data_IF_240565972595
#
_entry.id   IF_240565972595
#
_cell.length_a   1.000
_cell.length_b   1.000
_cell.length_c   1.000
_cell.angle_alpha   90.00
_cell.angle_beta   90.00
_cell.angle_gamma   90.00
#
_symmetry.space_group_name_H-M   'P 1'
#
loop_
_entity.id
_entity.type
_entity.pdbx_description
1 polymer ?
#
# COMPACT_ATOMS: atom_id res chain seq x y z
N UNK A 1 1.07 -11.03 -1.96
CA UNK A 1 2.19 -10.27 -1.20
C UNK A 1 1.41 -9.50 -0.23
N UNK A 2 2.04 -8.65 0.66
CA UNK A 2 1.36 -7.91 1.94
C UNK A 2 0.39 -6.99 1.24
N UNK A 3 -0.22 -6.22 1.90
CA UNK A 3 -0.69 -5.24 1.67
C UNK A 3 0.10 -3.82 1.48
N UNK A 4 0.94 -4.20 2.53
CA UNK A 4 2.45 -2.76 2.57
C UNK A 4 2.93 -3.02 1.33
N UNK A 5 3.30 -3.42 1.30
CA UNK A 5 4.02 -4.57 0.12
C UNK A 5 3.91 -3.78 -1.55
N UNK A 6 2.06 -4.02 -1.90
CA UNK A 6 1.34 -3.30 -2.56
C UNK A 6 1.35 -2.16 -2.78
N UNK A 7 0.79 -1.60 -1.68
CA UNK A 7 1.45 0.16 -1.95
C UNK A 7 2.27 0.28 -2.10
N UNK A 8 3.84 0.02 -1.45
CA UNK A 8 4.66 0.34 -1.71
C UNK A 8 5.22 0.15 -3.17
N UNK A 9 5.08 -1.09 -3.87
CA UNK A 9 4.83 -1.12 -5.52
C UNK A 9 4.15 0.29 -6.37
N UNK A 10 3.44 0.13 -5.80
CA UNK A 10 2.78 0.89 -6.35
C UNK A 10 3.13 2.84 -6.56
N UNK A 11 3.62 3.09 -5.43
CA UNK A 11 4.46 4.19 -5.19
C UNK A 11 5.73 4.09 -5.56
N UNK A 12 6.65 2.94 -5.73
CA UNK A 12 7.93 2.73 -6.87
C UNK A 12 7.73 3.10 -7.32
N UNK A 13 6.89 2.24 -8.62
CA UNK A 13 6.36 2.29 -9.98
C UNK A 13 6.22 3.71 -10.73
N UNK A 14 5.49 4.26 -9.93
CA UNK A 14 5.08 5.70 -10.04
C UNK A 14 6.28 6.91 -9.52
N UNK A 15 7.48 6.52 -9.44
CA UNK A 15 8.93 7.50 -9.05
C UNK A 15 8.45 8.32 -7.59
N UNK A 16 7.37 8.32 -6.61
CA UNK A 16 7.49 8.62 -5.15
C UNK A 16 8.22 8.39 -4.84
N UNK A 17 8.67 7.17 -4.46
CA UNK A 17 9.51 6.20 -3.83
C UNK A 17 10.90 6.03 -4.19
N UNK A 18 12.13 6.25 -3.52
CA UNK A 18 13.42 5.40 -4.48
C UNK A 18 13.31 4.08 -4.33
N UNK A 19 12.47 3.88 -3.25
CA UNK A 19 12.77 2.15 -3.17
C UNK A 19 10.87 1.18 -2.71
N UNK A 20 11.35 -0.24 -2.62
CA UNK A 20 10.26 -0.79 -1.93
C UNK A 20 10.25 -0.79 -0.44
N UNK A 21 11.17 -0.90 0.18
CA UNK A 21 11.42 -0.83 1.78
C UNK A 21 11.07 0.50 2.11
N UNK A 22 11.50 1.62 1.47
CA UNK A 22 10.63 2.83 2.18
C UNK A 22 9.55 3.31 1.75
N UNK A 23 8.86 3.03 0.61
CA UNK A 23 7.23 2.18 0.67
C UNK A 23 6.54 1.89 1.49
N UNK A 24 7.21 0.80 2.14
CA UNK A 24 6.46 -0.17 3.06
C UNK A 24 6.76 0.39 4.26
N UNK A 25 8.38 1.37 4.68
CA UNK A 25 8.53 1.71 5.53
C UNK A 25 7.35 3.25 5.95
N UNK A 26 6.99 4.23 4.89
CA UNK A 26 6.03 5.02 4.46
C UNK A 26 4.79 4.98 4.66
N UNK A 27 4.19 3.39 4.47
CA UNK A 27 2.64 2.93 4.49
C UNK A 27 2.57 2.47 5.86
N UNK A 28 3.53 2.01 6.55
CA UNK A 28 3.53 1.73 8.22
C UNK A 28 3.39 2.97 8.91
N UNK A 29 4.26 4.41 8.89
CA UNK A 29 4.60 5.48 9.16
C UNK A 29 2.67 6.07 8.80
N UNK A 30 2.13 6.03 7.77
CA UNK A 30 0.85 6.55 7.37
C UNK A 30 -0.28 6.01 7.99
N UNK A 31 -0.41 4.86 8.07
CA UNK A 31 -0.92 4.08 9.09
C UNK A 31 -1.02 3.63 10.26
N UNK A 32 -0.04 4.06 11.08
CA UNK A 32 -0.16 4.27 12.04
C UNK A 32 -0.55 5.61 12.61
N UNK A 33 -0.28 6.52 11.88
CA UNK A 33 -0.56 8.17 12.15
C UNK A 33 -2.35 8.20 11.74
N UNK A 34 -2.94 7.86 11.00
CA UNK A 34 -4.53 7.95 10.31
C UNK A 34 -5.01 6.80 10.88
N UNK A 35 -4.82 5.45 11.37
CA UNK A 35 -5.69 4.41 12.30
C UNK A 35 -4.97 4.43 13.49
N UNK A 36 -4.99 5.60 14.56
CA UNK A 36 -4.86 5.34 15.46
C UNK A 36 -5.68 4.02 16.52
N UNK A 37 -5.13 3.43 17.66
CA UNK A 37 -5.80 1.64 17.46
C UNK A 37 -6.20 0.90 16.35
N UNK A 38 -5.51 0.93 16.11
CA UNK A 38 -5.92 -0.21 14.38
C UNK A 38 -4.30 -1.06 15.05
N UNK A 39 -4.07 -2.56 14.52
CA UNK A 39 -2.87 -3.41 14.89
C UNK A 39 -2.26 -3.27 13.07
N UNK A 40 -1.28 -2.64 12.75
CA UNK A 40 -0.76 -2.50 11.50
C UNK A 40 -0.25 -4.39 10.83
N UNK A 41 0.13 -4.85 11.75
CA UNK A 41 0.63 -6.54 11.71
C UNK A 41 -0.87 -7.17 10.91
N UNK A 42 -1.52 -7.13 12.03
CA UNK A 42 -3.10 -7.35 11.64
C UNK A 42 -3.91 -6.93 10.84
N UNK A 43 -3.60 -5.78 10.09
CA UNK A 43 -4.29 -5.37 8.45
C UNK A 43 -3.54 -6.20 7.49
N UNK A 44 -1.90 -6.03 7.72
CA UNK A 44 -0.74 -6.20 6.59
C UNK A 44 -1.02 -7.45 6.69
N UNK A 45 -2.01 -8.21 5.86
CA UNK A 45 -2.09 -9.54 5.71
C UNK A 45 -2.00 -9.76 3.97
N UNK A 46 -1.56 -11.40 3.73
CA UNK A 46 -1.49 -11.79 2.04
C UNK A 46 -2.70 -11.16 1.25
N UNK A 47 -2.44 -10.43 0.07
CA UNK A 47 -3.51 -10.59 -0.83
C UNK A 47 -2.94 -11.14 -1.40
N UNK A 48 -4.63 -12.02 -2.53
CA UNK A 48 -4.33 -13.28 -3.35
C UNK A 48 -3.36 -12.25 -4.96
N UNK A 49 -2.68 -12.97 -5.40
CA UNK A 49 -2.02 -12.57 -6.42
C UNK A 49 -2.84 -12.10 -7.72
N UNK A 50 -3.66 -12.48 -8.06
CA UNK A 50 -4.32 -11.90 -9.17
C UNK A 50 -5.07 -10.39 -8.77
N UNK A 51 -5.63 -10.64 -7.55
CA UNK A 51 -5.74 -9.06 -7.09
C UNK A 51 -4.64 -7.59 -6.87
N UNK A 52 -3.42 -8.49 -6.20
CA UNK A 52 -2.38 -7.31 -6.19
C UNK A 52 -2.18 -7.35 -7.94
N UNK A 53 -1.89 -8.22 -8.77
CA UNK A 53 -1.59 -7.52 -10.01
C UNK A 53 -2.53 -6.56 -10.69
N UNK A 54 -3.92 -6.69 -10.79
CA UNK A 54 -4.87 -5.93 -11.12
C UNK A 54 -4.54 -4.54 -10.59
N UNK A 55 -4.39 -4.63 -9.50
CA UNK A 55 -4.67 -3.43 -8.73
C UNK A 55 -2.79 -2.52 -8.88
N UNK A 56 -2.06 -3.11 -8.87
CA UNK A 56 -0.38 -2.77 -9.88
C UNK A 56 -0.82 -2.06 -11.30
N UNK A 57 -1.63 -2.80 -12.31
CA UNK A 57 -1.72 -2.68 -13.25
C UNK A 57 -2.26 -1.20 -13.27
N UNK A 58 -3.64 -1.07 -12.69
CA UNK A 58 -4.59 0.00 -12.51
C UNK A 58 -3.90 1.15 -11.67
N UNK A 59 -3.42 1.25 -11.30
CA UNK A 59 -2.31 2.42 -10.36
C UNK A 59 -1.04 2.77 -11.22
N UNK A 60 -0.57 2.05 -12.42
CA UNK A 60 0.66 2.64 -13.41
C UNK A 60 0.21 3.96 -13.95
N UNK A 61 1.11 5.45 -13.67
CA UNK A 61 1.06 6.65 -14.26
C UNK A 61 0.07 7.03 -13.61
N UNK A 62 0.13 6.51 -12.37
CA UNK A 62 -0.60 7.58 -11.44
C UNK A 62 -0.03 8.46 -11.14
N UNK A 63 -0.21 10.13 -11.15
CA UNK A 63 0.45 11.28 -10.59
C UNK A 63 0.51 11.77 -9.34
N UNK A 64 -0.64 10.82 -8.31
CA UNK A 64 -0.69 10.75 -7.03
C UNK A 64 -1.67 9.44 -6.34
N UNK A 65 -0.78 9.07 -5.33
CA UNK A 65 -1.32 7.94 -4.65
C UNK A 65 -1.75 8.55 -3.81
N UNK A 66 -3.06 8.10 -2.95
CA UNK A 66 -3.60 9.01 -1.43
C UNK A 66 -3.22 7.54 -0.64
N UNK A 67 -2.31 7.27 0.12
CA UNK A 67 -1.55 6.34 0.80
C UNK A 67 -2.73 5.64 2.08
N UNK A 68 -3.22 6.57 2.52
CA UNK A 68 -4.30 6.37 3.82
C UNK A 68 -6.08 5.79 3.37
N UNK A 69 -6.37 6.33 2.03
CA UNK A 69 -7.55 5.60 1.18
C UNK A 69 -7.65 4.48 0.75
N UNK A 70 -5.85 4.47 -0.04
CA UNK A 70 -5.42 3.03 -0.16
C UNK A 70 -5.74 1.63 0.88
N UNK A 71 -5.18 2.44 2.05
CA UNK A 71 -4.82 1.80 3.35
C UNK A 71 -6.36 1.43 3.08
N UNK A 72 -7.34 2.35 3.52
CA UNK A 72 -8.96 1.74 3.84
C UNK A 72 -9.54 0.66 3.01
N UNK A 73 -9.08 1.22 1.51
CA UNK A 73 -9.54 0.48 0.65
C UNK A 73 -9.04 -1.25 0.64
N UNK A 74 -8.16 -1.41 1.15
CA UNK A 74 -7.76 -2.68 1.18
C UNK A 74 -8.21 -3.24 2.24
N UNK A 75 -9.16 -2.79 3.19
CA UNK A 75 -9.33 -3.27 4.96
C UNK A 75 -9.95 -4.38 4.41
N UNK A 76 -10.72 -4.64 3.70
CA UNK A 76 -11.84 -6.05 3.77
C UNK A 76 -11.52 -6.49 2.51
N UNK A 77 -9.91 -6.76 1.84
CA UNK A 77 -9.51 -7.49 1.08
C UNK A 77 -8.52 -8.51 1.77
#
# INVERSE_FOLDING_TARGET
MLKSTLIAKCLYQNRMVSSISIGESAVKSIFEEYFPGHDFNKWNTKLPPAVSTRILKATERASTIRVNYFIKDLWDL
#
